data_IF_945923913534
#
_entry.id   IF_945923913534
#
_cell.length_a   1.000
_cell.length_b   1.000
_cell.length_c   1.000
_cell.angle_alpha   90.00
_cell.angle_beta   90.00
_cell.angle_gamma   90.00
#
_symmetry.space_group_name_H-M   'P 1'
#
loop_
_entity.id
_entity.type
_entity.pdbx_description
1 polymer ?
#
# COMPACT_ATOMS: atom_id res chain seq x y z
N UNK A 1 2.09 -0.63 -0.76
CA UNK A 1 3.28 -0.79 -0.97
C UNK A 1 3.78 -0.66 -2.71
N UNK A 2 3.13 -1.25 -3.44
CA UNK A 2 3.83 -0.92 -4.81
C UNK A 2 2.82 0.13 -5.69
N UNK A 3 1.25 0.65 -5.12
CA UNK A 3 0.68 1.70 -5.89
C UNK A 3 1.44 2.90 -5.26
N UNK A 4 1.43 2.90 -3.57
CA UNK A 4 1.95 4.36 -3.19
C UNK A 4 3.72 4.65 -3.51
N UNK A 5 4.40 3.34 -3.99
CA UNK A 5 5.46 3.45 -4.95
C UNK A 5 5.71 4.32 -6.41
N UNK A 6 4.67 3.44 -7.22
CA UNK A 6 4.56 3.98 -8.12
C UNK A 6 3.74 5.75 -8.35
N UNK A 7 3.10 5.97 -7.20
CA UNK A 7 2.26 7.49 -7.06
C UNK A 7 3.18 8.08 -6.70
N UNK A 8 4.49 8.10 -5.93
CA UNK A 8 5.69 8.42 -5.45
C UNK A 8 6.44 9.20 -6.60
N UNK A 9 6.93 8.04 -7.59
CA UNK A 9 7.61 7.64 -8.46
C UNK A 9 6.93 8.41 -9.92
N UNK A 10 5.79 8.68 -9.96
CA UNK A 10 5.27 8.86 -10.87
C UNK A 10 4.88 10.49 -10.82
N UNK A 11 4.46 11.11 -9.67
CA UNK A 11 4.40 12.30 -9.23
C UNK A 11 5.88 13.23 -8.96
N UNK A 12 7.13 12.46 -8.67
CA UNK A 12 8.21 12.89 -8.75
C UNK A 12 8.50 13.16 -10.50
N UNK A 13 8.21 12.56 -11.67
CA UNK A 13 8.22 12.66 -12.67
C UNK A 13 7.52 13.73 -13.41
N UNK A 14 6.97 14.33 -12.77
CA UNK A 14 5.93 15.45 -13.07
C UNK A 14 4.43 15.10 -13.05
N UNK A 15 4.00 13.79 -13.25
CA UNK A 15 2.62 14.15 -13.26
C UNK A 15 1.74 14.65 -12.07
N UNK A 16 0.67 15.05 -12.55
CA UNK A 16 -0.55 15.47 -11.55
C UNK A 16 -1.61 15.25 -11.52
N UNK A 17 -2.18 14.46 -12.45
CA UNK A 17 -3.63 14.09 -12.79
C UNK A 17 -2.89 12.19 -12.52
N UNK A 18 -3.25 11.51 -11.67
CA UNK A 18 -2.86 10.33 -11.11
C UNK A 18 -3.94 9.58 -10.88
N UNK A 19 -4.20 8.00 -11.94
CA UNK A 19 -5.55 7.20 -11.39
C UNK A 19 -4.81 5.79 -11.87
N UNK A 20 -5.68 4.58 -12.06
CA UNK A 20 -5.38 3.23 -12.05
C UNK A 20 -6.47 2.97 -13.19
N UNK A 21 -6.15 1.85 -14.17
CA UNK A 21 -7.35 1.53 -15.13
C UNK A 21 -7.97 -0.12 -14.47
N UNK A 22 -7.63 -0.85 -15.26
CA UNK A 22 -8.21 -2.32 -15.34
C UNK A 22 -7.66 -2.63 -13.55
N UNK A 23 -8.63 -3.63 -12.52
CA UNK A 23 -7.89 -3.71 -11.67
C UNK A 23 -7.74 -2.68 -10.27
N UNK A 24 -7.82 -1.47 -10.96
CA UNK A 24 -8.21 -0.72 -10.02
C UNK A 24 -8.90 -1.19 -8.72
N UNK A 25 -8.55 -1.34 -7.28
CA UNK A 25 -9.41 -1.22 -6.20
C UNK A 25 -9.24 0.03 -5.47
N UNK A 26 -10.71 0.15 -4.40
CA UNK A 26 -10.77 1.12 -3.50
C UNK A 26 -9.15 1.57 -2.52
N UNK A 27 -8.86 0.55 -1.82
CA UNK A 27 -7.30 0.33 -1.40
C UNK A 27 -6.51 1.16 -2.35
N UNK A 28 -6.22 0.72 -3.57
CA UNK A 28 -5.55 1.15 -4.37
C UNK A 28 -5.43 2.80 -4.69
N UNK A 29 -6.35 3.16 -4.76
CA UNK A 29 -6.61 4.76 -4.99
C UNK A 29 -6.37 5.20 -3.74
N UNK A 30 -7.01 4.52 -2.40
CA UNK A 30 -6.27 5.20 -1.16
C UNK A 30 -4.98 5.67 -0.57
N UNK A 31 -4.48 4.17 -1.25
CA UNK A 31 -2.72 4.12 -1.46
C UNK A 31 -2.21 5.43 -2.02
N UNK A 32 -2.61 5.90 -2.94
CA UNK A 32 -2.21 6.67 -4.31
C UNK A 32 -2.41 8.00 -3.37
N UNK A 33 -3.83 8.34 -2.72
CA UNK A 33 -4.13 10.18 -2.22
C UNK A 33 -2.90 9.94 -0.76
N UNK A 34 -2.87 8.55 -0.02
CA UNK A 34 -1.82 8.76 1.46
C UNK A 34 -0.16 8.86 1.09
N UNK A 35 0.19 8.37 0.21
CA UNK A 35 1.76 8.64 -0.47
C UNK A 35 1.53 9.59 -0.83
N UNK A 36 0.96 10.32 -1.44
CA UNK A 36 1.00 12.26 -1.24
C UNK A 36 0.90 12.99 -0.51
N UNK A 37 0.70 12.45 1.05
CA UNK A 37 0.44 12.87 2.16
C UNK A 37 -1.80 13.36 2.50
N UNK A 38 -1.93 13.23 1.56
CA UNK A 38 -3.65 13.26 1.42
C UNK A 38 -3.99 12.40 3.07
N UNK A 39 -5.60 12.36 2.95
CA UNK A 39 -6.08 11.80 4.21
C UNK A 39 -7.59 11.82 3.63
N UNK A 40 -7.79 10.85 2.75
CA UNK A 40 -8.78 11.21 2.47
C UNK A 40 -10.20 9.64 3.47
N UNK A 41 -11.65 10.32 3.01
CA UNK A 41 -12.47 9.87 4.26
C UNK A 41 -12.39 7.64 4.14
N UNK A 42 -11.55 7.38 3.57
CA UNK A 42 -11.67 6.35 3.13
C UNK A 42 -9.84 5.47 3.77
N UNK A 43 -9.11 6.67 4.21
CA UNK A 43 -8.18 6.29 5.21
C UNK A 43 -8.44 5.90 6.70
N UNK A 44 -9.61 6.03 7.20
CA UNK A 44 -10.51 4.99 8.42
C UNK A 44 -9.80 3.91 8.35
N UNK A 45 -9.90 2.93 6.82
CA UNK A 45 -9.52 1.83 6.12
C UNK A 45 -8.04 1.20 6.59
N UNK A 46 -7.24 2.24 6.23
CA UNK A 46 -5.66 2.09 5.81
C UNK A 46 -4.98 0.85 7.06
N UNK A 47 -4.60 -0.06 5.94
CA UNK A 47 -4.02 -1.21 7.16
C UNK A 47 -2.89 -0.93 7.63
N UNK A 48 -3.33 -1.50 9.15
CA UNK A 48 -2.01 -2.21 10.02
C UNK A 48 -0.88 -2.85 9.82
N UNK A 49 -0.06 -2.53 8.47
CA UNK A 49 1.06 -3.10 8.23
C UNK A 49 1.56 -4.30 8.87
N UNK A 50 1.83 -3.84 10.76
CA UNK A 50 2.31 -4.41 11.71
C UNK A 50 1.36 -5.98 11.53
N UNK A 51 -0.12 -5.80 11.00
CA UNK A 51 -0.27 -7.24 11.26
C UNK A 51 -0.47 -7.72 9.98
N UNK A 52 0.16 -7.55 9.28
CA UNK A 52 0.09 -7.95 8.04
C UNK A 52 0.64 -9.69 7.59
N UNK A 53 -0.29 -10.50 7.21
CA UNK A 53 0.03 -11.79 7.04
C UNK A 53 1.69 -12.26 7.21
N UNK A 54 2.08 -11.66 6.20
CA UNK A 54 3.61 -11.74 5.58
C UNK A 54 4.60 -10.62 5.72
N UNK A 55 4.65 -9.39 6.13
CA UNK A 55 5.21 -8.82 6.52
C UNK A 55 5.31 -7.97 7.59
N UNK A 56 4.27 -8.48 8.12
CA UNK A 56 3.77 -8.33 10.24
C UNK A 56 4.83 -8.48 11.10
N UNK A 57 4.62 -7.60 11.79
CA UNK A 57 6.28 -7.39 13.28
C UNK A 57 5.41 -8.04 14.36
N UNK A 58 3.91 -7.77 14.75
CA UNK A 58 3.32 -8.37 15.96
C UNK A 58 3.61 -9.60 16.19
N UNK A 59 3.00 -10.22 17.51
CA UNK A 59 3.37 -11.24 18.02
C UNK A 59 1.72 -11.80 17.37
N UNK A 60 2.18 -13.19 17.30
CA UNK A 60 1.23 -13.84 16.17
C UNK A 60 1.24 -14.16 14.92
N UNK A 61 1.92 -13.16 14.31
CA UNK A 61 2.22 -13.56 12.61
C UNK A 61 3.50 -14.95 12.49
N UNK A 62 2.94 -16.21 12.09
CA UNK A 62 3.41 -17.39 11.79
C UNK A 62 4.65 -17.33 11.20
N UNK A 63 5.61 -17.59 11.80
CA UNK A 63 6.75 -18.18 11.40
C UNK A 63 7.44 -18.10 9.73
N UNK A 64 6.71 -18.91 9.30
CA UNK A 64 6.19 -20.36 8.42
C UNK A 64 6.10 -18.94 7.25
N UNK A 65 5.26 -17.83 7.23
CA UNK A 65 4.50 -17.02 6.86
C UNK A 65 5.78 -15.69 6.41
N UNK A 66 6.63 -15.25 7.32
CA UNK A 66 7.34 -14.53 6.94
C UNK A 66 8.56 -15.26 6.65
N UNK A 67 9.01 -16.51 6.74
CA UNK A 67 10.29 -17.26 5.71
C UNK A 67 9.78 -17.56 4.74
N UNK A 68 8.27 -17.37 4.04
CA UNK A 68 8.19 -17.38 2.93
C UNK A 68 8.06 -16.53 2.35
N UNK A 69 8.23 -15.18 2.44
CA UNK A 69 8.17 -13.85 1.76
C UNK A 69 9.32 -13.69 0.84
N UNK A 70 10.37 -14.44 1.48
CA UNK A 70 11.79 -14.56 0.23
C UNK A 70 11.08 -15.24 -1.04
N UNK A 71 10.01 -15.62 -1.36
CA UNK A 71 9.86 -16.62 -2.62
C UNK A 71 8.27 -15.64 -2.82
N UNK A 72 7.99 -14.44 -2.45
CA UNK A 72 6.73 -13.62 -3.30
C UNK A 72 7.63 -12.65 -4.02
#
# INVERSE_FOLDING_TARGET
YEVADFTVQAHAAGARYLGLCCGAAPHHLRSMAEALGRKPPASRYSEDMSRHAFFGTVPGVPSRNRDYRDHL
#
